data_IF_996434630514
#
_entry.id   IF_996434630514
#
_cell.length_a   1.000
_cell.length_b   1.000
_cell.length_c   1.000
_cell.angle_alpha   90.00
_cell.angle_beta   90.00
_cell.angle_gamma   90.00
#
_symmetry.space_group_name_H-M   'P 1'
#
loop_
_entity.id
_entity.type
_entity.pdbx_description
1 polymer ?
#
# COMPACT_ATOMS: atom_id res chain seq x y z
N UNK A 1 -37.60 -12.06 -24.37
CA UNK A 1 -36.74 -10.39 -24.24
C UNK A 1 -36.85 -9.92 -22.50
N UNK A 2 -38.01 -9.84 -22.04
CA UNK A 2 -38.37 -9.42 -20.77
C UNK A 2 -37.94 -10.01 -19.74
N UNK A 3 -37.84 -11.60 -19.79
CA UNK A 3 -36.68 -12.44 -18.65
C UNK A 3 -35.45 -12.53 -18.62
N UNK A 4 -34.72 -12.02 -19.96
CA UNK A 4 -33.49 -12.33 -20.12
C UNK A 4 -32.71 -10.95 -19.47
N UNK A 5 -33.97 -9.51 -19.80
CA UNK A 5 -33.22 -8.82 -19.21
C UNK A 5 -33.68 -8.62 -17.57
N UNK A 6 -34.49 -9.44 -16.95
CA UNK A 6 -34.78 -9.55 -15.13
C UNK A 6 -33.83 -10.14 -15.03
N UNK A 7 -33.16 -11.42 -15.37
CA UNK A 7 -32.10 -11.87 -15.27
C UNK A 7 -30.68 -11.08 -15.27
N UNK A 8 -30.46 -10.46 -16.34
CA UNK A 8 -29.48 -9.47 -16.00
C UNK A 8 -29.16 -8.45 -15.29
N UNK A 9 -30.33 -7.63 -14.81
CA UNK A 9 -30.59 -6.67 -14.09
C UNK A 9 -30.68 -6.96 -12.01
N UNK A 10 -31.46 -8.03 -12.21
CA UNK A 10 -31.56 -8.58 -11.07
C UNK A 10 -30.74 -9.67 -10.09
N UNK A 11 -29.99 -10.44 -11.27
CA UNK A 11 -29.13 -11.41 -11.02
C UNK A 11 -27.56 -11.10 -10.18
N UNK A 12 -27.53 -9.98 -9.79
CA UNK A 12 -26.52 -9.20 -9.22
C UNK A 12 -26.76 -7.88 -9.12
N UNK A 13 -26.29 -7.63 -7.57
CA UNK A 13 -26.66 -6.30 -7.04
C UNK A 13 -25.82 -4.86 -8.07
N UNK A 14 -24.28 -5.29 -8.01
CA UNK A 14 -24.01 -4.37 -9.23
C UNK A 14 -24.78 -3.83 -10.20
N UNK A 15 -25.61 -4.75 -11.48
CA UNK A 15 -26.08 -4.44 -12.38
C UNK A 15 -27.28 -3.75 -11.61
N UNK A 16 -27.94 -3.77 -10.70
CA UNK A 16 -29.36 -2.98 -9.97
C UNK A 16 -28.77 -1.59 -9.59
N UNK A 17 -27.36 -1.26 -9.07
CA UNK A 17 -26.66 -0.09 -8.82
C UNK A 17 -26.67 0.32 -9.62
N UNK A 18 -26.24 -0.46 -10.98
CA UNK A 18 -25.83 0.64 -12.28
C UNK A 18 -26.94 1.28 -12.64
N UNK A 19 -27.94 0.13 -12.80
CA UNK A 19 -29.48 0.88 -13.26
C UNK A 19 -30.17 1.69 -12.33
N UNK A 20 -30.02 1.81 -10.83
CA UNK A 20 -30.87 2.47 -10.37
C UNK A 20 -30.11 4.20 -10.34
N UNK A 21 -28.61 4.00 -11.01
CA UNK A 21 -27.83 5.34 -11.00
C UNK A 21 -29.08 6.24 -12.01
N UNK A 22 -29.03 5.60 -13.15
CA UNK A 22 -29.22 5.92 -14.22
C UNK A 22 -30.68 5.93 -14.11
N UNK A 23 -31.36 5.42 -13.25
CA UNK A 23 -33.22 5.66 -13.32
C UNK A 23 -33.41 6.84 -12.54
N UNK A 24 -32.55 7.11 -11.56
CA UNK A 24 -32.68 8.07 -10.54
C UNK A 24 -32.52 9.64 -10.77
N UNK A 25 -31.33 9.17 -12.34
CA UNK A 25 -30.97 10.59 -12.54
C UNK A 25 -31.78 10.51 -13.40
N UNK A 26 -32.02 10.08 -14.09
CA UNK A 26 -33.11 10.56 -15.29
C UNK A 26 -34.88 11.16 -14.74
N UNK A 27 -35.32 10.34 -13.76
CA UNK A 27 -36.27 11.04 -12.76
C UNK A 27 -36.36 12.14 -11.82
N UNK A 28 -35.03 12.55 -11.27
CA UNK A 28 -34.53 13.61 -11.19
C UNK A 28 -34.51 14.98 -11.88
N UNK A 29 -33.66 14.35 -13.08
CA UNK A 29 -34.13 15.49 -14.30
C UNK A 29 -35.04 15.58 -14.64
N UNK A 30 -36.18 14.94 -14.79
CA UNK A 30 -37.57 15.27 -15.10
C UNK A 30 -37.68 16.64 -13.95
N UNK A 31 -37.92 16.31 -13.06
CA UNK A 31 -38.39 16.87 -12.02
C UNK A 31 -37.55 18.25 -11.94
N UNK A 32 -36.73 18.62 -12.52
CA UNK A 32 -35.51 20.28 -12.92
C UNK A 32 -35.97 20.50 -13.84
N UNK A 33 -36.51 19.91 -15.42
CA UNK A 33 -36.76 20.38 -16.06
C UNK A 33 -35.55 20.38 -17.03
N UNK A 34 -35.32 21.02 -18.04
CA UNK A 34 -34.54 20.81 -18.95
C UNK A 34 -32.96 21.71 -18.71
N UNK A 35 -33.30 22.76 -18.58
CA UNK A 35 -32.76 24.10 -18.33
C UNK A 35 -31.89 23.35 -16.78
N UNK A 36 -32.38 23.06 -15.73
CA UNK A 36 -31.80 22.29 -14.58
C UNK A 36 -31.12 20.96 -14.90
N UNK A 37 -31.40 20.46 -15.99
CA UNK A 37 -30.83 19.08 -15.92
C UNK A 37 -29.51 19.15 -16.67
N UNK A 38 -29.51 20.39 -17.89
CA UNK A 38 -28.69 20.37 -18.65
C UNK A 38 -27.12 21.33 -17.63
N UNK A 39 -27.80 22.21 -16.68
CA UNK A 39 -26.58 22.64 -15.73
C UNK A 39 -26.02 21.51 -15.00
N UNK A 40 -26.61 20.66 -14.50
CA UNK A 40 -26.19 19.44 -14.02
C UNK A 40 -25.16 18.79 -14.63
N UNK A 41 -25.55 18.44 -16.07
CA UNK A 41 -25.00 17.54 -16.91
C UNK A 41 -23.42 18.67 -16.94
N UNK A 42 -23.11 19.79 -17.47
CA UNK A 42 -22.29 20.53 -17.63
C UNK A 42 -21.28 20.52 -16.03
N UNK A 43 -21.74 20.95 -14.97
CA UNK A 43 -21.56 20.88 -13.48
C UNK A 43 -20.16 19.34 -13.56
N UNK A 44 -21.33 17.93 -13.95
CA UNK A 44 -20.74 16.89 -14.14
C UNK A 44 -19.83 16.91 -14.75
N UNK A 45 -19.33 17.25 -15.86
CA UNK A 45 -18.39 17.32 -17.07
C UNK A 45 -17.22 17.78 -16.63
N UNK A 46 -17.57 19.33 -15.94
CA UNK A 46 -16.05 20.04 -15.41
C UNK A 46 -16.32 19.17 -14.17
N UNK A 47 -16.66 18.63 -13.11
CA UNK A 47 -15.89 18.07 -11.92
C UNK A 47 -15.60 16.99 -12.42
N UNK A 48 -15.79 16.15 -13.51
CA UNK A 48 -15.47 14.55 -14.15
C UNK A 48 -13.62 15.29 -14.83
N UNK A 49 -13.82 16.84 -15.17
CA UNK A 49 -13.04 17.27 -16.17
C UNK A 49 -11.56 17.50 -15.22
N UNK A 50 -12.05 18.61 -13.69
CA UNK A 50 -11.06 18.83 -12.78
C UNK A 50 -10.30 17.22 -11.83
N UNK A 51 -11.22 16.23 -12.10
CA UNK A 51 -11.09 15.37 -11.16
C UNK A 51 -9.78 14.55 -12.02
N UNK A 52 -10.18 14.25 -13.05
CA UNK A 52 -8.90 13.85 -14.01
C UNK A 52 -7.67 14.41 -14.05
N UNK A 53 -7.47 15.24 -14.31
CA UNK A 53 -6.14 16.73 -14.57
C UNK A 53 -5.93 16.49 -13.08
N UNK A 54 -6.66 16.87 -12.02
CA UNK A 54 -6.22 16.16 -10.94
C UNK A 54 -5.45 15.63 -10.85
N UNK A 55 -5.95 14.21 -11.12
CA UNK A 55 -5.41 12.66 -10.86
C UNK A 55 -3.96 12.94 -11.51
N UNK A 56 -3.91 13.30 -13.00
CA UNK A 56 -2.58 13.33 -14.00
C UNK A 56 -1.61 14.34 -13.30
N UNK A 57 -2.12 15.76 -12.74
CA UNK A 57 -1.06 16.47 -12.17
C UNK A 57 -0.32 15.92 -11.16
N UNK A 58 -1.36 15.24 -10.07
CA UNK A 58 -0.60 14.91 -9.10
C UNK A 58 0.30 13.57 -9.37
N UNK A 59 0.03 12.85 -10.27
CA UNK A 59 0.85 11.41 -10.89
C UNK A 59 2.14 12.47 -10.93
N UNK A 60 2.14 13.70 -11.91
CA UNK A 60 3.50 14.35 -12.59
C UNK A 60 4.05 14.59 -11.23
N UNK A 61 3.57 15.38 -10.39
CA UNK A 61 4.12 16.06 -9.20
C UNK A 61 4.65 14.76 -7.88
N UNK A 62 4.08 13.69 -7.95
CA UNK A 62 4.57 12.70 -7.03
C UNK A 62 5.94 12.21 -7.80
N UNK A 63 5.77 11.71 -9.21
CA UNK A 63 7.02 11.74 -9.68
C UNK A 63 8.63 12.49 -9.40
N UNK A 64 7.94 13.61 -9.25
CA UNK A 64 8.98 15.02 -9.02
C UNK A 64 9.52 14.91 -7.59
N UNK A 65 8.27 14.82 -6.61
CA UNK A 65 8.57 15.11 -5.80
C UNK A 65 8.97 14.53 -4.34
N UNK A 66 9.06 13.01 -5.27
CA UNK A 66 9.22 11.85 -4.55
C UNK A 66 10.36 11.38 -4.13
N UNK A 67 11.51 11.49 -5.29
CA UNK A 67 12.87 11.49 -5.23
C UNK A 67 13.48 12.89 -4.17
N UNK A 68 12.80 13.84 -4.00
CA UNK A 68 13.26 15.30 -4.18
C UNK A 68 12.88 15.04 -2.24
N UNK A 69 11.99 14.44 -1.98
CA UNK A 69 11.66 14.56 -0.22
C UNK A 69 12.41 13.29 0.23
N UNK A 70 13.12 12.31 -0.27
CA UNK A 70 13.65 11.52 -0.03
C UNK A 70 15.36 12.00 0.47
N UNK A 71 15.68 12.64 -0.51
CA UNK A 71 17.05 13.40 -0.54
C UNK A 71 16.78 14.48 0.72
N UNK A 72 15.79 15.03 0.63
CA UNK A 72 15.48 15.99 1.91
C UNK A 72 15.82 15.16 3.39
N UNK A 73 15.01 14.26 3.16
CA UNK A 73 15.27 13.23 4.71
C UNK A 73 16.12 12.80 4.90
N UNK A 74 16.74 12.01 3.85
CA UNK A 74 18.63 11.57 4.35
C UNK A 74 19.13 12.63 4.56
N UNK A 75 19.22 13.92 3.91
CA UNK A 75 19.91 15.11 4.74
C UNK A 75 19.84 15.30 6.11
N UNK A 76 18.55 15.04 6.42
CA UNK A 76 18.11 15.79 8.09
C UNK A 76 18.96 14.37 8.76
N UNK A 77 19.83 13.30 8.21
CA UNK A 77 20.46 12.18 9.55
C UNK A 77 19.53 11.71 10.42
N UNK A 78 18.35 11.67 10.45
CA UNK A 78 17.16 11.30 11.50
C UNK A 78 17.43 10.22 11.94
N UNK A 79 18.35 9.83 13.29
CA UNK A 79 18.32 8.78 14.20
C UNK A 79 17.37 8.28 15.24
N UNK A 80 17.52 7.34 15.11
CA UNK A 80 15.99 6.75 16.05
C UNK A 80 16.63 6.66 17.44
N UNK A 81 15.79 7.34 17.92
CA UNK A 81 17.05 7.11 19.88
C UNK A 81 16.91 5.98 20.37
N UNK A 82 17.84 5.37 20.58
CA UNK A 82 18.43 4.59 22.07
C UNK A 82 17.46 4.23 23.19
N UNK A 83 16.74 4.86 23.52
CA UNK A 83 15.26 4.90 24.23
C UNK A 83 14.43 4.13 24.30
N UNK A 84 13.10 3.74 25.15
CA UNK A 84 11.95 3.60 25.37
C UNK A 84 10.74 4.90 23.99
N UNK A 85 10.73 4.11 23.25
CA UNK A 85 9.46 5.26 22.68
C UNK A 85 8.63 5.51 22.63
N UNK A 86 7.42 6.38 23.33
CA UNK A 86 6.23 6.46 23.60
C UNK A 86 5.23 5.98 22.19
N UNK A 87 4.62 6.20 22.37
CA UNK A 87 3.39 5.75 21.29
C UNK A 87 3.50 6.68 20.09
N UNK A 88 3.53 8.07 20.46
CA UNK A 88 3.38 9.37 19.03
C UNK A 88 5.05 9.19 18.92
N UNK A 89 6.26 8.80 19.17
CA UNK A 89 7.20 9.21 19.36
C UNK A 89 7.93 8.12 17.71
N UNK A 90 7.54 6.80 18.23
CA UNK A 90 7.37 5.28 17.55
C UNK A 90 6.56 5.89 16.30
N UNK A 91 4.88 6.30 16.44
CA UNK A 91 4.57 6.45 15.19
C UNK A 91 5.29 7.71 14.36
N UNK A 92 5.95 8.53 14.87
CA UNK A 92 6.70 10.09 14.38
C UNK A 92 7.75 9.17 13.42
N UNK A 93 8.75 8.38 14.06
CA UNK A 93 10.10 7.83 13.47
C UNK A 93 9.84 6.49 12.59
N UNK A 94 8.79 6.03 12.89
CA UNK A 94 7.94 4.46 11.53
C UNK A 94 7.32 5.84 10.60
N UNK A 95 6.79 6.51 10.58
CA UNK A 95 6.08 7.34 9.41
C UNK A 95 7.55 8.11 8.63
N UNK A 96 8.31 8.47 9.43
CA UNK A 96 9.42 9.36 8.65
C UNK A 96 10.37 8.91 8.10
N UNK A 97 11.10 7.42 8.65
CA UNK A 97 11.93 6.32 8.36
C UNK A 97 10.92 5.67 7.24
N UNK A 98 9.87 5.15 7.31
CA UNK A 98 8.98 4.83 5.69
C UNK A 98 9.02 5.61 5.03
N UNK A 99 8.59 6.88 5.04
CA UNK A 99 8.67 7.84 3.98
C UNK A 99 10.28 8.37 3.80
N UNK A 100 11.15 8.04 4.14
CA UNK A 100 12.89 8.19 3.28
C UNK A 100 13.25 6.52 2.73
N UNK A 101 13.10 5.72 3.43
CA UNK A 101 13.34 4.04 2.64
C UNK A 101 12.61 3.80 1.50
N UNK A 102 11.35 4.11 1.68
CA UNK A 102 9.82 3.54 0.92
C UNK A 102 9.94 4.11 -0.42
N UNK A 103 10.16 4.08 -1.60
CA UNK A 103 9.82 4.72 -2.62
C UNK A 103 8.55 4.68 -2.97
N UNK A 104 7.48 3.86 -3.04
CA UNK A 104 6.47 3.65 -3.45
C UNK A 104 5.57 4.09 -2.43
N UNK A 105 5.36 4.15 -1.05
CA UNK A 105 4.62 4.61 0.42
C UNK A 105 4.92 5.82 0.27
N UNK A 106 6.10 6.60 -0.25
CA UNK A 106 6.13 7.79 -0.11
C UNK A 106 5.71 8.94 -1.22
N UNK A 107 5.64 8.16 -2.68
CA UNK A 107 5.08 8.12 -3.80
C UNK A 107 3.46 8.19 -4.17
N UNK A 108 3.36 7.48 -3.01
CA UNK A 108 1.72 7.26 -2.88
C UNK A 108 1.26 8.32 -1.55
N UNK A 109 1.93 8.20 -0.93
CA UNK A 109 1.40 9.78 0.06
C UNK A 109 1.45 10.86 -0.65
N UNK A 110 2.83 11.27 -1.07
CA UNK A 110 3.03 12.49 -2.21
C UNK A 110 1.47 12.92 -2.69
N UNK A 111 1.36 11.39 -3.68
CA UNK A 111 0.26 11.71 -4.63
C UNK A 111 -1.80 12.16 -4.21
N UNK A 112 -1.62 11.47 -2.84
CA UNK A 112 -2.84 11.40 -2.02
C UNK A 112 -2.90 13.15 -1.86
N UNK A 113 -1.90 13.66 -0.66
CA UNK A 113 -1.98 14.71 -0.51
C UNK A 113 -1.89 16.11 -1.48
N UNK A 114 -1.33 15.57 -2.97
CA UNK A 114 -1.05 16.87 -4.21
C UNK A 114 -2.55 16.55 -4.39
N UNK A 115 -3.23 15.71 -4.75
CA UNK A 115 -4.13 15.30 -5.50
C UNK A 115 -5.55 15.78 -4.84
N UNK A 116 -5.55 16.02 -3.15
CA UNK A 116 -6.23 16.75 -2.14
C UNK A 116 -6.30 18.34 -2.32
N UNK A 117 -4.53 18.43 -2.36
CA UNK A 117 -4.44 19.98 -2.89
C UNK A 117 -5.35 21.32 -4.04
N UNK A 118 -4.74 20.27 -5.02
CA UNK A 118 -5.09 20.25 -6.20
C UNK A 118 -6.61 20.23 -6.85
N UNK A 119 -6.99 19.22 -6.73
CA UNK A 119 -8.29 19.10 -6.69
C UNK A 119 -9.52 20.04 -5.72
N UNK A 120 -8.76 20.40 -4.25
CA UNK A 120 -9.78 21.24 -3.34
C UNK A 120 -9.58 22.88 -4.14
N UNK A 121 -8.21 23.53 -5.02
CA UNK A 121 -7.68 24.62 -5.54
C UNK A 121 -8.75 24.39 -6.85
N UNK A 122 -8.53 23.54 -7.58
CA UNK A 122 -9.60 23.81 -8.99
C UNK A 122 -11.14 23.51 -8.47
N UNK A 123 -11.42 22.94 -8.00
CA UNK A 123 -12.85 22.99 -7.34
C UNK A 123 -13.36 24.33 -7.02
N UNK A 124 -12.43 25.13 -6.07
CA UNK A 124 -12.58 26.35 -5.63
C UNK A 124 -12.77 27.16 -6.90
N UNK A 125 -11.62 27.31 -7.34
CA UNK A 125 -11.31 28.14 -8.54
C UNK A 125 -13.09 28.23 -9.61
N UNK A 126 -13.27 26.48 -9.79
CA UNK A 126 -14.96 25.83 -10.41
C UNK A 126 -15.65 26.84 -10.00
N UNK A 127 -15.98 26.59 -8.31
CA UNK A 127 -17.21 27.57 -7.70
C UNK A 127 -17.07 28.92 -7.95
N UNK A 128 -15.99 29.84 -7.95
CA UNK A 128 -15.70 31.21 -7.88
C UNK A 128 -16.21 31.61 -9.48
N UNK A 129 -15.66 30.90 -10.37
CA UNK A 129 -16.42 31.06 -12.08
C UNK A 129 -17.65 30.34 -12.16
N UNK A 130 -18.12 29.74 -11.82
CA UNK A 130 -19.09 28.74 -11.53
C UNK A 130 -20.77 29.56 -11.07
N UNK A 131 -20.18 30.53 -10.31
CA UNK A 131 -21.08 31.33 -9.41
C UNK A 131 -22.01 32.94 -10.44
N UNK A 132 -20.60 33.22 -11.34
CA UNK A 132 -21.14 34.35 -12.25
C UNK A 132 -21.06 33.90 -13.69
N UNK A 133 -20.67 32.71 -13.80
CA UNK A 133 -21.56 31.73 -15.32
C UNK A 133 -23.01 31.01 -15.52
N UNK A 134 -23.00 30.91 -14.38
CA UNK A 134 -24.49 29.90 -14.24
C UNK A 134 -25.75 30.59 -13.65
N UNK A 135 -25.81 31.32 -13.30
CA UNK A 135 -26.77 32.71 -12.95
C UNK A 135 -27.84 32.91 -14.57
N UNK A 136 -28.19 31.34 -14.70
CA UNK A 136 -29.79 31.35 -15.50
C UNK A 136 -30.91 31.77 -14.67
N UNK A 137 -31.76 33.22 -14.88
CA UNK A 137 -32.51 33.14 -14.38
C UNK A 137 -33.50 31.91 -14.48
N UNK A 138 -34.39 31.80 -13.30
CA UNK A 138 -35.49 31.05 -12.93
C UNK A 138 -36.64 31.54 -13.98
N UNK A 139 -36.96 30.07 -14.77
CA UNK A 139 -37.86 30.56 -15.92
C UNK A 139 -38.90 30.88 -15.29
N UNK A 140 -39.94 32.00 -15.91
CA UNK A 140 -41.15 32.01 -15.61
C UNK A 140 -42.03 30.82 -15.78
N UNK A 141 -43.07 30.52 -14.86
CA UNK A 141 -43.80 29.29 -14.69
C UNK A 141 -44.32 29.57 -16.28
N UNK A 142 -43.67 28.07 -16.84
CA UNK A 142 -44.22 27.45 -18.21
C UNK A 142 -45.69 27.00 -18.12
N UNK A 143 -46.38 27.26 -19.35
CA UNK A 143 -47.37 26.63 -19.66
C UNK A 143 -47.89 24.96 -19.44
N UNK A 144 -48.75 24.53 -18.90
CA UNK A 144 -48.96 23.01 -19.30
C UNK A 144 -48.37 21.80 -19.88
N UNK A 145 -48.24 22.82 -21.59
CA UNK A 145 -47.63 21.44 -22.41
C UNK A 145 -45.68 21.80 -22.97
N UNK A 146 -45.46 23.36 -22.55
CA UNK A 146 -44.05 23.22 -22.40
C UNK A 146 -43.43 22.71 -21.27
N UNK A 147 -43.95 22.72 -19.85
CA UNK A 147 -43.94 21.96 -18.97
C UNK A 147 -43.59 20.40 -19.19
N UNK A 148 -44.32 19.96 -19.67
CA UNK A 148 -44.40 18.74 -20.40
C UNK A 148 -43.45 18.13 -21.19
N UNK A 149 -42.83 19.17 -22.08
CA UNK A 149 -41.91 18.72 -23.23
C UNK A 149 -40.67 19.50 -22.64
N UNK A 150 -40.48 20.08 -21.28
CA UNK A 150 -39.22 20.34 -20.68
C UNK A 150 -38.88 19.60 -19.47
N UNK A 151 -39.96 18.86 -19.08
CA UNK A 151 -39.58 17.04 -18.02
C UNK A 151 -38.85 16.12 -18.57
N UNK A 152 -39.58 15.77 -20.14
CA UNK A 152 -39.51 15.12 -21.01
C UNK A 152 -37.63 15.25 -21.08
N UNK A 153 -37.22 16.35 -21.61
CA UNK A 153 -36.18 16.30 -22.33
C UNK A 153 -34.87 16.71 -21.06
N UNK A 154 -35.72 17.07 -19.85
CA UNK A 154 -35.12 17.31 -18.75
C UNK A 154 -34.72 15.51 -17.96
N UNK A 155 -35.53 14.77 -18.05
CA UNK A 155 -35.47 13.10 -18.01
C UNK A 155 -33.89 12.35 -19.07
N UNK A 156 -34.35 12.86 -20.12
CA UNK A 156 -33.04 12.69 -21.33
C UNK A 156 -32.14 13.07 -20.80
N UNK A 157 -31.71 14.12 -20.82
CA UNK A 157 -30.19 14.58 -19.94
C UNK A 157 -29.88 14.41 -18.97
N UNK A 158 -30.87 14.00 -18.13
CA UNK A 158 -30.86 13.34 -16.56
C UNK A 158 -30.40 11.91 -16.65
N UNK A 159 -30.67 11.19 -17.89
CA UNK A 159 -30.40 9.91 -18.18
C UNK A 159 -29.21 10.12 -18.69
N UNK A 160 -28.86 11.03 -19.52
CA UNK A 160 -27.09 10.65 -19.84
C UNK A 160 -26.36 10.79 -18.51
N UNK A 161 -26.34 12.26 -18.19
CA UNK A 161 -25.59 12.11 -16.30
C UNK A 161 -25.69 11.28 -16.10
N UNK A 162 -27.02 10.26 -15.79
CA UNK A 162 -26.91 8.76 -14.86
C UNK A 162 -25.83 8.05 -15.49
N UNK A 163 -26.08 8.16 -16.91
CA UNK A 163 -24.65 6.81 -18.44
C UNK A 163 -23.47 7.66 -17.63
N UNK A 164 -23.03 8.65 -17.27
CA UNK A 164 -21.31 8.81 -17.03
C UNK A 164 -21.50 8.88 -15.64
N UNK A 165 -22.35 8.94 -15.26
CA UNK A 165 -21.95 8.57 -13.42
C UNK A 165 -21.99 6.81 -13.79
N UNK A 166 -22.60 6.24 -14.13
CA UNK A 166 -22.62 4.57 -13.77
C UNK A 166 -21.39 4.45 -14.81
N UNK A 167 -20.48 5.07 -15.55
CA UNK A 167 -19.36 4.74 -16.27
C UNK A 167 -18.13 5.03 -15.10
N UNK A 168 -18.14 6.45 -14.28
CA UNK A 168 -16.95 6.43 -13.23
C UNK A 168 -17.33 5.51 -12.13
N UNK A 169 -18.24 5.07 -12.22
CA UNK A 169 -18.75 3.63 -10.63
C UNK A 169 -18.26 2.22 -11.21
N UNK A 170 -18.58 2.34 -12.71
CA UNK A 170 -18.02 0.82 -13.32
C UNK A 170 -16.31 1.54 -13.49
N UNK A 171 -15.52 2.32 -13.74
CA UNK A 171 -14.05 2.53 -13.41
C UNK A 171 -13.59 2.18 -11.96
N UNK A 172 -14.52 3.03 -10.92
CA UNK A 172 -13.83 2.44 -9.78
C UNK A 172 -13.98 1.26 -9.29
N UNK A 173 -15.04 0.50 -9.93
CA UNK A 173 -14.94 -1.06 -9.54
C UNK A 173 -13.84 -1.84 -10.38
N UNK A 174 -13.50 -1.27 -11.71
CA UNK A 174 -12.01 -1.63 -11.89
C UNK A 174 -11.31 -1.48 -11.75
N UNK A 175 -11.00 -0.37 -10.95
CA UNK A 175 -10.10 -0.14 -10.39
C UNK A 175 -9.83 -1.11 -9.09
N UNK A 176 -10.80 -1.22 -8.31
CA UNK A 176 -11.16 -1.89 -7.09
C UNK A 176 -10.45 -3.27 -7.62
N UNK A 177 -11.08 -4.16 -8.56
CA UNK A 177 -11.09 -5.49 -8.84
C UNK A 177 -9.54 -5.96 -9.37
N UNK A 178 -9.18 -4.72 -10.38
CA UNK A 178 -7.86 -4.69 -10.45
C UNK A 178 -6.48 -4.55 -9.69
N UNK A 179 -7.03 -3.95 -8.11
CA UNK A 179 -6.19 -3.79 -7.27
C UNK A 179 -6.55 -5.02 -5.84
N UNK A 180 -7.36 -5.53 -6.16
CA UNK A 180 -7.80 -6.67 -5.40
C UNK A 180 -8.15 -8.07 -5.62
N UNK A 181 -7.73 -8.35 -7.11
CA UNK A 181 -8.18 -9.56 -8.32
C UNK A 181 -8.65 -11.02 -7.01
N UNK A 182 -8.20 -11.31 -6.14
CA UNK A 182 -8.59 -12.42 -5.12
C UNK A 182 -9.45 -12.18 -4.16
N UNK A 183 -10.15 -11.63 -3.86
CA UNK A 183 -11.23 -11.10 -3.40
C UNK A 183 -12.74 -11.71 -3.81
N UNK A 184 -13.59 -12.37 -2.65
CA UNK A 184 -14.61 -12.98 -2.95
C UNK A 184 -15.69 -11.16 -3.62
N UNK A 185 -15.15 -10.16 -3.41
CA UNK A 185 -15.89 -9.49 -3.71
C UNK A 185 -16.01 -8.93 -4.91
N UNK A 186 -14.71 -9.17 -5.76
CA UNK A 186 -14.20 -9.06 -6.85
C UNK A 186 -14.34 -9.56 -8.01
N UNK A 187 -14.77 -10.99 -7.74
CA UNK A 187 -15.29 -12.22 -8.59
C UNK A 187 -17.22 -11.71 -8.10
N UNK A 188 -17.19 -11.41 -7.08
CA UNK A 188 -19.02 -10.91 -7.18
C UNK A 188 -19.21 -9.57 -8.18
N UNK A 189 -18.47 -8.77 -8.18
CA UNK A 189 -18.22 -7.58 -9.26
C UNK A 189 -18.45 -7.88 -11.06
N UNK A 190 -17.21 -9.50 -11.30
CA UNK A 190 -16.86 -9.63 -12.59
C UNK A 190 -17.93 -10.61 -13.06
N UNK A 191 -18.87 -11.16 -12.05
CA UNK A 191 -19.99 -11.44 -12.58
C UNK A 191 -21.30 -10.79 -13.33
N UNK A 192 -21.07 -9.50 -12.72
CA UNK A 192 -22.20 -8.44 -13.19
C UNK A 192 -21.53 -8.57 -14.86
N UNK A 193 -22.69 -8.77 -16.02
CA UNK A 193 -23.02 -8.56 -17.26
C UNK A 193 -22.91 -7.10 -17.15
N UNK A 194 -23.32 -6.43 -16.37
CA UNK A 194 -23.62 -4.86 -16.76
C UNK A 194 -22.17 -3.53 -16.34
N UNK A 195 -21.73 -4.48 -15.44
CA UNK A 195 -20.24 -4.45 -15.18
C UNK A 195 -19.23 -4.85 -16.32
N UNK A 196 -18.94 -6.02 -16.57
CA UNK A 196 -18.40 -6.64 -17.73
C UNK A 196 -18.10 -5.71 -19.15
N UNK A 197 -19.49 -5.88 -19.53
CA UNK A 197 -20.16 -4.93 -20.76
C UNK A 197 -18.85 -3.35 -20.79
N UNK A 198 -19.35 -2.75 -19.68
CA UNK A 198 -18.86 -1.61 -19.18
C UNK A 198 -17.53 -1.41 -19.10
N UNK A 199 -16.84 -2.32 -18.35
CA UNK A 199 -15.31 -2.47 -18.05
C UNK A 199 -14.71 -2.73 -19.95
N UNK A 200 -15.16 -3.87 -19.92
CA UNK A 200 -14.50 -4.19 -21.14
C UNK A 200 -14.52 -2.78 -22.86
N UNK A 201 -16.30 -2.28 -22.80
CA UNK A 201 -16.07 -1.79 -24.12
C UNK A 201 -16.26 -0.02 -23.71
N UNK A 202 -15.68 -0.04 -22.97
CA UNK A 202 -15.66 1.46 -22.47
C UNK A 202 -14.39 2.07 -21.68
N UNK A 203 -14.24 1.46 -20.12
CA UNK A 203 -13.18 1.81 -19.22
C UNK A 203 -11.88 0.93 -19.97
N UNK A 204 -11.74 -0.03 -20.19
CA UNK A 204 -10.47 -1.06 -21.15
C UNK A 204 -9.98 0.23 -22.60
N UNK A 205 -11.18 -0.05 -23.15
CA UNK A 205 -10.24 1.25 -24.11
C UNK A 205 -9.56 2.15 -23.98
N UNK A 206 -10.12 3.27 -23.03
CA UNK A 206 -10.23 4.53 -22.34
C UNK A 206 -8.71 4.60 -21.78
N UNK A 207 -8.52 3.03 -20.84
CA UNK A 207 -7.18 3.06 -20.56
C UNK A 207 -6.37 2.09 -20.62
N UNK A 208 -6.39 1.51 -22.02
CA UNK A 208 -5.31 0.74 -22.27
C UNK A 208 -4.23 -0.52 -21.93
N UNK A 209 -3.85 -0.89 -22.32
CA UNK A 209 -3.06 -1.58 -21.60
C UNK A 209 -2.43 -1.29 -20.21
N UNK A 210 -2.00 -0.29 -19.73
CA UNK A 210 -1.58 0.18 -18.97
C UNK A 210 -2.14 -0.41 -17.49
N UNK A 211 -3.64 0.09 -17.68
CA UNK A 211 -4.46 -0.48 -16.62
C UNK A 211 -4.23 -2.12 -16.23
N UNK A 212 -4.33 -2.68 -17.07
CA UNK A 212 -5.09 -4.57 -16.99
C UNK A 212 -2.99 -4.91 -16.78
N UNK A 213 -1.95 -4.40 -17.14
CA UNK A 213 -0.80 -4.90 -17.05
C UNK A 213 -0.05 -4.84 -15.88
N UNK A 214 -0.27 -2.89 -15.09
CA UNK A 214 0.43 -2.56 -14.50
C UNK A 214 0.22 -2.40 -13.08
N UNK A 215 -1.19 -2.69 -13.03
CA UNK A 215 -1.83 -2.48 -11.68
C UNK A 215 -1.94 -3.73 -10.76
N UNK A 216 -1.60 -4.67 -11.00
CA UNK A 216 -1.39 -5.94 -10.90
C UNK A 216 -0.58 -6.22 -9.66
N UNK A 217 0.95 -5.75 -11.03
CA UNK A 217 2.68 -5.27 -10.37
C UNK A 217 2.40 -4.88 -9.16
N UNK A 218 1.77 -3.30 -9.77
CA UNK A 218 1.82 -1.88 -8.36
C UNK A 218 1.13 -2.52 -7.20
N UNK A 219 0.00 -3.27 -7.35
CA UNK A 219 -0.66 -4.15 -6.62
C UNK A 219 0.32 -4.85 -5.25
N UNK A 220 1.26 -5.33 -5.93
CA UNK A 220 1.95 -6.75 -5.47
C UNK A 220 3.33 -5.67 -4.81
N UNK A 221 3.56 -4.81 -5.61
CA UNK A 221 4.90 -3.76 -4.78
C UNK A 221 4.47 -3.55 -3.80
N UNK A 222 3.36 -2.64 -3.54
CA UNK A 222 2.62 -1.89 -2.70
C UNK A 222 2.28 -2.75 -1.18
N UNK A 223 1.94 -4.20 -1.46
CA UNK A 223 1.87 -5.31 -0.53
C UNK A 223 3.35 -5.81 -0.06
N UNK A 224 4.20 -5.41 -0.85
CA UNK A 224 5.64 -5.91 -0.65
C UNK A 224 6.26 -4.65 -0.02
N UNK A 225 6.21 -3.69 -0.22
CA UNK A 225 6.64 -2.34 0.77
C UNK A 225 5.46 -2.12 1.50
N UNK A 226 4.57 -2.64 1.52
CA UNK A 226 3.92 -2.17 3.14
C UNK A 226 4.23 -3.32 4.06
N UNK A 227 4.78 -4.32 3.70
CA UNK A 227 4.67 -5.60 4.39
C UNK A 227 6.44 -4.61 5.05
N UNK A 228 7.50 -4.60 4.03
CA UNK A 228 8.24 -4.03 4.73
C UNK A 228 8.33 -3.17 6.11
N UNK A 229 7.71 -2.01 5.61
CA UNK A 229 7.28 -0.73 6.67
C UNK A 229 6.78 -1.36 8.10
N UNK A 230 6.00 -2.54 7.73
CA UNK A 230 5.08 -3.17 8.87
C UNK A 230 6.35 -4.25 9.68
N UNK A 231 7.23 -4.62 9.13
CA UNK A 231 8.48 -4.79 9.86
C UNK A 231 9.32 -4.20 10.45
N UNK A 232 9.50 -3.27 9.56
CA UNK A 232 10.44 -2.00 10.83
C UNK A 232 9.98 -1.46 11.63
N UNK A 233 8.25 -1.36 12.02
CA UNK A 233 7.52 -0.95 12.93
C UNK A 233 7.72 -1.91 13.74
N UNK A 234 7.90 -3.24 13.81
CA UNK A 234 8.48 -4.39 14.68
C UNK A 234 9.79 -3.74 15.08
N UNK A 235 11.15 -3.44 14.13
CA UNK A 235 12.04 -3.56 14.90
C UNK A 235 12.68 -2.10 15.71
N UNK A 236 11.43 -1.04 15.57
CA UNK A 236 11.50 -0.02 16.70
C UNK A 236 10.64 -0.13 17.47
N UNK A 237 9.97 -1.44 17.80
CA UNK A 237 8.35 -1.38 18.87
C UNK A 237 9.24 -2.64 19.68
N UNK A 238 10.39 -3.59 19.77
CA UNK A 238 11.21 -4.11 20.54
C UNK A 238 12.29 -3.43 21.67
N UNK A 239 11.61 -2.50 21.85
CA UNK A 239 12.31 -1.38 22.72
C UNK A 239 12.10 -2.20 24.49
N UNK A 240 11.13 -3.44 24.27
CA UNK A 240 10.63 -4.15 25.64
C UNK A 240 11.24 -5.47 25.17
N UNK A 241 12.71 -5.73 26.10
CA UNK A 241 12.90 -7.06 26.06
C UNK A 241 12.30 -7.83 27.01
N UNK A 242 11.87 -8.89 26.74
CA UNK A 242 11.21 -10.14 27.24
C UNK A 242 12.33 -10.42 28.08
N UNK A 243 11.75 -10.62 29.84
CA UNK A 243 12.90 -10.98 31.02
C UNK A 243 13.51 -12.26 30.74
N UNK A 244 12.76 -13.28 30.06
CA UNK A 244 13.28 -14.96 29.88
C UNK A 244 14.08 -14.72 28.99
N UNK A 245 13.77 -13.87 28.00
CA UNK A 245 14.84 -13.94 26.70
C UNK A 245 16.61 -13.00 26.98
N UNK A 246 16.21 -11.83 28.35
CA UNK A 246 17.06 -11.09 28.69
C UNK A 246 17.80 -11.93 29.64
N UNK A 247 17.08 -12.94 30.69
CA UNK A 247 17.87 -14.14 31.24
C UNK A 247 18.91 -15.06 30.74
N UNK A 248 18.16 -15.38 28.89
CA UNK A 248 18.76 -16.01 28.57
C UNK A 248 20.40 -15.81 27.82
N UNK A 249 20.18 -14.22 27.34
CA UNK A 249 21.18 -14.05 26.67
C UNK A 249 22.52 -13.59 27.71
N UNK A 250 22.11 -13.60 29.03
CA UNK A 250 22.99 -13.01 29.63
C UNK A 250 24.19 -14.81 30.17
N UNK A 251 23.17 -15.81 30.71
CA UNK A 251 23.65 -16.99 30.45
C UNK A 251 24.21 -17.74 29.41
N UNK A 252 24.03 -17.14 28.45
CA UNK A 252 24.66 -17.68 26.92
C UNK A 252 26.01 -16.42 26.66
N UNK A 253 26.18 -15.58 27.49
CA UNK A 253 27.34 -14.58 26.77
C UNK A 253 27.42 -15.02 28.48
N UNK A 254 27.99 -14.76 29.33
CA UNK A 254 28.32 -15.01 30.64
C UNK A 254 29.84 -15.31 30.71
N UNK A 255 30.05 -16.16 29.72
CA UNK A 255 32.03 -16.37 29.70
C UNK A 255 32.74 -15.54 28.40
N UNK A 256 31.84 -14.82 27.85
CA UNK A 256 32.23 -13.59 27.07
C UNK A 256 33.25 -12.14 27.86
N UNK A 257 34.24 -12.05 27.23
CA UNK A 257 35.10 -10.73 28.10
C UNK A 257 34.73 -9.88 26.98
N UNK A 258 34.55 -9.66 25.64
CA UNK A 258 34.72 -8.79 24.53
C UNK A 258 33.33 -9.18 24.07
N UNK A 259 33.22 -7.54 23.27
CA UNK A 259 31.66 -7.41 22.70
C UNK A 259 31.75 -8.54 21.20
N UNK A 260 32.48 -8.95 21.47
CA UNK A 260 32.77 -9.68 19.78
C UNK A 260 32.36 -10.95 20.39
N UNK A 261 33.35 -11.42 21.55
CA UNK A 261 32.88 -12.75 22.15
C UNK A 261 31.40 -12.58 22.24
N UNK A 262 30.66 -11.97 22.96
CA UNK A 262 29.05 -11.78 23.22
C UNK A 262 28.42 -12.13 21.52
N UNK A 263 28.80 -11.37 20.94
CA UNK A 263 28.04 -11.09 19.49
C UNK A 263 27.98 -12.71 18.92
N UNK A 264 29.24 -13.08 19.09
CA UNK A 264 29.53 -14.54 18.58
C UNK A 264 28.60 -15.81 18.97
N UNK A 265 29.17 -15.27 20.43
CA UNK A 265 27.87 -16.40 21.45
C UNK A 265 26.55 -16.73 21.15
N UNK A 266 26.09 -15.32 21.02
CA UNK A 266 24.44 -15.57 20.79
C UNK A 266 24.28 -15.39 18.88
N UNK A 267 24.93 -15.14 18.55
CA UNK A 267 25.14 -15.82 16.44
C UNK A 267 25.00 -17.04 16.67
N UNK A 268 26.03 -18.19 17.52
CA UNK A 268 26.01 -19.50 17.14
C UNK A 268 24.78 -20.14 17.74
N UNK A 269 24.42 -19.55 19.44
CA UNK A 269 23.10 -19.44 20.31
C UNK A 269 21.87 -19.63 19.79
N UNK A 270 21.97 -18.68 18.85
CA UNK A 270 20.10 -18.42 17.79
C UNK A 270 20.24 -19.50 16.35
N UNK A 271 21.51 -19.65 15.92
CA UNK A 271 21.51 -20.24 14.51
C UNK A 271 21.39 -21.69 14.65
N UNK A 272 21.66 -22.23 15.80
CA UNK A 272 21.76 -23.56 16.23
C UNK A 272 20.66 -23.68 16.84
N UNK A 273 19.69 -23.05 17.45
CA UNK A 273 18.58 -23.68 18.26
C UNK A 273 17.14 -23.24 17.38
N UNK A 274 16.96 -21.97 16.55
CA UNK A 274 15.74 -22.00 15.70
C UNK A 274 16.13 -22.31 14.62
N UNK A 275 15.11 -23.23 14.44
CA UNK A 275 14.93 -24.09 13.17
C UNK A 275 14.30 -23.28 11.96
N UNK A 276 14.54 -23.41 10.42
CA UNK A 276 13.73 -22.47 9.50
C UNK A 276 12.20 -23.15 9.10
N UNK A 277 11.34 -22.14 9.87
CA UNK A 277 9.95 -22.69 9.24
C UNK A 277 9.63 -22.42 7.96
N UNK A 278 9.72 -23.53 6.71
CA UNK A 278 10.14 -23.73 5.30
C UNK A 278 7.73 -23.68 5.09
N UNK A 279 7.22 -23.64 6.46
CA UNK A 279 5.65 -23.90 6.17
C UNK A 279 5.44 -22.45 6.03
N UNK A 280 5.84 -21.77 6.70
CA UNK A 280 5.61 -19.90 7.18
C UNK A 280 6.35 -19.30 5.72
N UNK A 281 7.29 -20.05 5.18
CA UNK A 281 8.21 -19.23 3.88
C UNK A 281 6.93 -19.57 2.73
N UNK A 282 6.56 -20.57 2.42
CA UNK A 282 5.45 -21.30 1.53
C UNK A 282 4.46 -20.60 1.53
N UNK A 283 3.96 -20.72 2.89
CA UNK A 283 2.75 -20.07 2.70
C UNK A 283 2.93 -18.34 2.42
N UNK A 284 3.89 -17.80 2.45
CA UNK A 284 4.25 -16.28 2.12
C UNK A 284 4.42 -16.34 0.86
N UNK A 285 5.10 -17.30 0.22
CA UNK A 285 5.86 -17.31 -1.03
C UNK A 285 4.53 -17.52 -2.12
N UNK A 286 3.99 -18.32 -1.96
CA UNK A 286 3.32 -19.43 -2.21
C UNK A 286 1.50 -18.20 -2.87
N UNK A 287 1.44 -17.69 -1.54
CA UNK A 287 0.09 -17.17 -1.12
C UNK A 287 0.05 -15.96 -0.94
N UNK A 288 1.34 -15.23 -0.51
CA UNK A 288 1.39 -14.04 0.00
C UNK A 288 0.65 -13.62 1.71
N UNK A 289 0.39 -14.93 1.86
CA UNK A 289 -0.21 -14.67 3.71
C UNK A 289 1.30 -14.56 4.55
N UNK A 290 1.28 -13.53 5.02
CA UNK A 290 2.09 -12.87 5.74
C UNK A 290 2.02 -13.95 7.70
N UNK A 291 2.49 -14.73 8.10
CA UNK A 291 2.36 -14.90 9.71
C UNK A 291 2.88 -14.11 10.79
N UNK A 292 2.65 -13.06 11.07
CA UNK A 292 3.38 -12.52 11.98
C UNK A 292 4.14 -13.92 13.16
N UNK A 293 5.18 -13.08 13.95
CA UNK A 293 6.00 -13.61 14.81
C UNK A 293 6.79 -12.86 15.90
N UNK A 294 6.51 -12.71 17.03
CA UNK A 294 7.13 -12.08 17.52
C UNK A 294 8.50 -12.57 18.15
N UNK A 295 9.55 -11.65 18.84
CA UNK A 295 10.98 -12.46 19.59
C UNK A 295 10.57 -13.52 20.33
N UNK A 296 9.38 -13.54 20.97
CA UNK A 296 9.35 -14.40 22.21
C UNK A 296 8.64 -15.95 21.33
N UNK A 297 7.74 -15.50 20.42
CA UNK A 297 6.93 -16.53 19.72
C UNK A 297 8.51 -17.38 19.20
N UNK A 298 8.90 -16.36 18.70
CA UNK A 298 10.69 -17.43 18.49
C UNK A 298 11.43 -18.01 19.32
N UNK A 299 11.82 -17.81 20.46
CA UNK A 299 11.99 -18.21 21.18
C UNK A 299 11.54 -18.94 22.27
N UNK A 300 10.36 -18.80 21.66
CA UNK A 300 9.43 -20.39 22.89
C UNK A 300 9.52 -21.55 21.84
N UNK A 301 8.86 -20.91 20.65
CA UNK A 301 8.61 -22.21 19.53
C UNK A 301 10.00 -22.45 19.07
N UNK A 302 11.10 -21.67 18.82
CA UNK A 302 12.33 -22.79 18.54
C UNK A 302 11.73 -22.62 16.81
N UNK A 303 10.97 -22.32 16.15
CA UNK A 303 11.10 -21.87 14.64
C UNK A 303 10.36 -20.44 14.64
N UNK A 304 11.08 -19.93 13.09
CA UNK A 304 10.97 -18.70 12.22
C UNK A 304 11.69 -18.70 11.37
N UNK A 305 11.35 -17.98 9.56
CA UNK A 305 12.08 -17.80 8.90
C UNK A 305 13.12 -16.39 9.15
N UNK A 306 13.92 -16.01 8.09
CA UNK A 306 14.54 -15.53 8.38
C UNK A 306 15.17 -13.83 8.93
N UNK A 307 13.90 -13.37 8.82
CA UNK A 307 13.34 -12.03 9.94
C UNK A 307 13.04 -12.28 11.44
N UNK A 308 12.66 -13.47 11.47
CA UNK A 308 12.22 -13.95 13.40
C UNK A 308 14.03 -14.44 13.65
N UNK A 309 14.94 -14.90 13.44
CA UNK A 309 16.36 -15.19 13.49
C UNK A 309 17.07 -13.75 13.74
N UNK A 310 16.67 -12.88 13.25
CA UNK A 310 17.13 -11.32 13.06
C UNK A 310 16.92 -10.57 14.02
N UNK A 311 15.66 -10.50 14.18
CA UNK A 311 14.88 -10.13 15.24
C UNK A 311 15.06 -10.99 16.57
N UNK A 312 15.19 -11.96 17.02
CA UNK A 312 15.18 -12.94 18.35
C UNK A 312 16.69 -12.60 18.41
N UNK A 313 17.97 -12.29 17.49
CA UNK A 313 19.12 -12.15 17.69
C UNK A 313 19.62 -10.75 18.37
N UNK A 314 18.54 -9.76 17.33
CA UNK A 314 18.94 -8.37 17.92
C UNK A 314 18.35 -8.36 19.45
N UNK A 315 16.83 -8.63 19.48
CA UNK A 315 16.46 -8.59 21.14
C UNK A 315 17.67 -8.85 22.21
N UNK A 316 17.88 -10.26 21.96
CA UNK A 316 19.10 -10.83 22.71
C UNK A 316 20.53 -10.08 22.79
N UNK A 317 20.51 -9.45 21.60
CA UNK A 317 22.77 -8.77 21.51
C UNK A 317 21.58 -7.46 22.68
N UNK A 318 20.74 -6.37 22.22
CA UNK A 318 20.64 -5.66 23.30
C UNK A 318 20.71 -6.12 24.30
N UNK A 319 20.07 -6.46 24.54
CA UNK A 319 19.56 -7.45 26.52
C UNK A 319 21.36 -7.35 27.47
N UNK A 320 21.99 -7.54 26.56
CA UNK A 320 23.83 -7.38 26.75
C UNK A 320 24.40 -6.70 26.58
N UNK A 321 23.84 -5.71 26.09
CA UNK A 321 24.85 -4.06 25.84
C UNK A 321 25.20 -4.35 24.34
N UNK A 322 25.23 -4.82 23.80
CA UNK A 322 25.73 -4.78 22.35
C UNK A 322 24.45 -3.88 21.04
N UNK A 323 24.92 -2.78 20.79
CA UNK A 323 24.45 -1.92 19.19
C UNK A 323 24.17 -3.11 18.30
N UNK A 324 22.92 -3.32 17.56
CA UNK A 324 23.03 -3.68 16.87
C UNK A 324 21.84 -3.51 16.21
N UNK A 325 21.12 -3.97 14.88
CA UNK A 325 20.51 -3.37 13.78
C UNK A 325 20.01 -4.87 12.83
N UNK A 326 18.46 -4.71 12.77
CA UNK A 326 18.82 -6.07 11.86
C UNK A 326 18.56 -5.38 10.60
N UNK A 327 18.76 -5.73 9.39
CA UNK A 327 19.33 -4.99 8.00
C UNK A 327 18.20 -5.98 7.08
N UNK A 328 17.39 -5.60 6.12
CA UNK A 328 16.45 -6.14 4.88
C UNK A 328 16.58 -6.02 3.88
N UNK A 329 16.75 -6.95 3.05
CA UNK A 329 17.52 -7.18 1.49
C UNK A 329 17.00 -8.15 0.85
N UNK A 330 17.92 -8.51 -0.26
CA UNK A 330 18.01 -9.57 -0.95
C UNK A 330 19.12 -10.66 -0.65
N UNK A 331 18.76 -11.96 -0.51
CA UNK A 331 19.91 -12.95 -0.04
C UNK A 331 20.33 -14.08 -1.39
N UNK A 332 21.18 -14.44 -1.83
CA UNK A 332 21.20 -15.84 -2.09
C UNK A 332 20.38 -16.99 -2.27
N UNK A 333 19.90 -17.85 -3.02
CA UNK A 333 19.09 -18.35 -2.93
C UNK A 333 19.69 -19.93 -3.01
N UNK A 334 20.68 -20.05 -3.40
CA UNK A 334 21.29 -20.56 -3.72
C UNK A 334 21.13 -21.60 -4.96
N UNK A 335 20.80 -21.27 -5.64
CA UNK A 335 20.74 -21.51 -7.03
C UNK A 335 20.73 -20.81 -8.45
N UNK A 336 21.43 -19.40 -8.27
CA UNK A 336 21.91 -18.66 -8.23
C UNK A 336 21.41 -17.22 -8.63
N UNK A 337 20.66 -17.30 -7.62
CA UNK A 337 19.30 -16.32 -7.46
C UNK A 337 19.32 -15.33 -6.22
N UNK A 338 18.25 -14.40 -6.33
CA UNK A 338 18.12 -13.61 -4.78
C UNK A 338 16.30 -13.57 -4.68
N UNK A 339 16.37 -13.80 -3.17
CA UNK A 339 14.93 -13.52 -2.52
C UNK A 339 14.90 -12.78 -1.07
N UNK A 340 13.86 -12.53 -1.18
CA UNK A 340 13.72 -11.41 -0.37
C UNK A 340 14.62 -11.97 1.37
N UNK A 341 15.34 -11.31 2.48
CA UNK A 341 16.18 -11.74 3.10
C UNK A 341 16.12 -11.03 4.38
N UNK A 342 16.73 -11.37 5.71
CA UNK A 342 16.96 -10.23 6.31
C UNK A 342 18.08 -10.94 7.47
N UNK A 343 18.81 -9.67 7.77
CA UNK A 343 20.60 -10.14 8.88
C UNK A 343 20.39 -9.31 9.57
N UNK A 344 21.46 -9.71 10.41
CA UNK A 344 21.61 -8.21 11.49
C UNK A 344 23.47 -7.58 10.92
N UNK A 345 23.67 -6.25 11.64
CA UNK A 345 24.61 -5.54 12.00
C UNK A 345 24.73 -5.27 13.42
N UNK A 346 26.10 -5.67 13.73
CA UNK A 346 26.30 -5.28 15.11
C UNK A 346 27.54 -4.32 15.23
N UNK A 347 27.86 -3.37 16.22
CA UNK A 347 28.80 -2.93 16.10
C UNK A 347 29.95 -2.93 17.14
N UNK A 348 30.68 -3.11 16.57
CA UNK A 348 32.31 -3.56 17.67
C UNK A 348 33.50 -2.66 17.31
N UNK A 349 33.44 -2.10 18.31
CA UNK A 349 34.58 -0.88 18.79
C UNK A 349 34.98 -0.31 18.00
N UNK A 350 36.13 -0.16 17.35
CA UNK A 350 36.24 0.60 16.03
C UNK A 350 36.41 0.41 14.82
N UNK A 351 35.77 -1.23 14.74
CA UNK A 351 35.74 -2.19 13.44
C UNK A 351 34.21 -1.51 12.56
N UNK A 352 33.41 -1.00 13.48
CA UNK A 352 32.30 -0.13 13.12
C UNK A 352 31.04 -1.40 12.76
N UNK A 353 30.32 -1.60 12.03
CA UNK A 353 29.21 -2.04 11.85
C UNK A 353 29.96 -3.50 11.31
N UNK A 354 29.54 -4.67 11.69
CA UNK A 354 30.14 -5.93 11.21
C UNK A 354 28.48 -6.76 11.05
N UNK A 355 28.59 -7.48 9.93
CA UNK A 355 27.60 -8.00 9.27
C UNK A 355 27.67 -9.35 9.79
N UNK A 356 26.45 -10.10 10.41
CA UNK A 356 26.13 -11.67 10.21
C UNK A 356 24.67 -11.99 10.06
N UNK A 357 25.06 -13.29 9.84
CA UNK A 357 23.74 -14.19 9.34
C UNK A 357 23.47 -15.52 10.37
N UNK A 358 23.01 -15.03 11.08
CA UNK A 358 22.05 -16.63 12.13
C UNK A 358 21.04 -17.41 11.18
N UNK A 359 20.48 -17.07 10.37
CA UNK A 359 19.80 -17.89 9.15
C UNK A 359 20.71 -19.16 8.96
N UNK A 360 21.31 -18.83 8.30
CA UNK A 360 22.68 -19.45 7.45
C UNK A 360 23.75 -20.42 8.02
N UNK A 361 23.49 -20.44 9.62
CA UNK A 361 24.78 -20.77 10.95
C UNK A 361 24.26 -22.54 10.43
N UNK A 362 22.90 -22.97 10.02
CA UNK A 362 22.86 -24.32 9.84
C UNK A 362 23.12 -24.91 8.40
N UNK A 363 23.38 -23.80 7.53
CA UNK A 363 23.60 -24.76 5.82
C UNK A 363 25.76 -24.48 6.33
N UNK A 364 25.92 -24.52 7.03
CA UNK A 364 27.18 -24.90 6.97
C UNK A 364 28.23 -23.22 6.58
N UNK A 365 29.28 -23.32 7.33
CA UNK A 365 30.12 -22.10 6.86
C UNK A 365 30.40 -21.35 8.57
N UNK A 366 30.89 -20.41 8.46
CA UNK A 366 30.83 -18.71 9.25
C UNK A 366 30.19 -17.93 8.72
N UNK A 367 29.50 -17.48 8.54
CA UNK A 367 28.07 -16.29 8.40
C UNK A 367 27.77 -14.97 9.57
N UNK A 368 29.25 -15.00 10.28
CA UNK A 368 29.36 -14.06 11.09
C UNK A 368 31.14 -13.00 10.26
N UNK A 369 30.50 -11.87 9.67
CA UNK A 369 31.64 -10.89 9.06
C UNK A 369 32.31 -11.79 7.95
N UNK A 370 31.75 -12.74 6.97
CA UNK A 370 32.74 -13.48 5.87
C UNK A 370 32.79 -12.29 5.23
N UNK A 371 34.07 -12.22 4.37
CA UNK A 371 34.78 -11.32 3.25
C UNK A 371 33.77 -11.20 2.31
N UNK A 372 33.02 -13.05 1.73
CA UNK A 372 31.90 -12.11 1.14
C UNK A 372 30.59 -11.84 1.21
N UNK A 373 30.76 -11.11 2.41
CA UNK A 373 29.17 -11.33 2.76
C UNK A 373 28.17 -10.30 2.13
N UNK A 374 28.70 -9.19 1.21
CA UNK A 374 28.18 -8.38 0.35
C UNK A 374 28.00 -8.83 -0.89
N UNK A 375 28.53 -10.22 -1.36
CA UNK A 375 28.35 -11.11 -2.59
C UNK A 375 27.10 -11.69 -2.50
N UNK A 376 26.50 -12.03 -1.27
CA UNK A 376 25.32 -12.76 -1.05
C UNK A 376 24.57 -11.92 -0.73
N UNK A 377 24.64 -10.77 0.27
CA UNK A 377 23.58 -10.17 0.49
C UNK A 377 23.46 -8.67 0.28
N UNK A 378 22.45 -8.04 -0.32
CA UNK A 378 22.24 -6.52 -1.30
C UNK A 378 21.18 -6.03 -0.49
N UNK A 379 21.36 -5.36 0.96
CA UNK A 379 20.18 -4.50 1.52
C UNK A 379 19.89 -3.56 0.61
N UNK A 380 18.46 -3.47 1.39
CA UNK A 380 17.29 -2.76 0.70
C UNK A 380 17.63 -1.35 0.12
N UNK A 381 18.88 -0.49 1.23
CA UNK A 381 19.27 0.62 0.50
C UNK A 381 20.25 0.80 -1.27
N UNK A 382 20.46 -0.46 -0.92
CA UNK A 382 21.59 -0.62 -2.72
C UNK A 382 20.76 -1.39 -3.80
N UNK A 383 19.57 -1.77 -3.58
CA UNK A 383 18.60 -1.76 -4.42
C UNK A 383 17.93 -0.45 -5.12
#
# INVERSE_FOLDING_TARGET
VLEGMRSIIFGNAVSVVIVLIVLFSALSGAGRGATGSARQLIRFAVDTAITVVSLMLSWKAAEVLSPMLADWLVSRNIRIPDRELDGFSQLYYTAVTGLRDFSLTRAVVIFFLVYLVIRSLLGSLSFLFGWGLFRFKRTRELGPGIASISSLMGAMLGAVTGIGRAIVFIAALFVYTALFPQTALSDYIRDSRMYEQGADRIVGPLTGDWLTNRLPVFTESVKDEMSRVLQRRYEVLDANVPEDIAQAALKVTAKAETDEEKARALYSWVGTRVRYDWSKYDLYMDQRIWKEQTPEDTFRTRTGVCIDYSRLYAVMAKSVGLDVRVVTGLGADGSGGYGPHAWNEVRLGDEGWIPLDTTWVSSGGSWFNPPNFADTHIPDNQI
#
